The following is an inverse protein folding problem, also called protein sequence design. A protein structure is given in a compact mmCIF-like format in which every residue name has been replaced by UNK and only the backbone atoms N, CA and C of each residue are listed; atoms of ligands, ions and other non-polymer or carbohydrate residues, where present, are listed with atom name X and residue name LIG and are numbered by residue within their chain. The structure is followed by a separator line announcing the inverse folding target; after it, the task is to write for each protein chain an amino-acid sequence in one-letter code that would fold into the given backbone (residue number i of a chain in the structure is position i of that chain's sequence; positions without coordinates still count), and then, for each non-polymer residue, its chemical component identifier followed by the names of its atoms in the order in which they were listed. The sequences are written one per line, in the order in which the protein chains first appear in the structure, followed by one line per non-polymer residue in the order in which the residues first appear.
data_IF_694179209475
#
_entry.id   IF_694179209475
#
_cell.length_a   1.000
_cell.length_b   1.000
_cell.length_c   1.000
_cell.angle_alpha   90.00
_cell.angle_beta   90.00
_cell.angle_gamma   90.00
#
_symmetry.space_group_name_H-M   'P 1'
#
loop_
_entity.id
_entity.type
_entity.pdbx_description
1 polymer ?
#
# COMPACT_ATOMS: atom_id res chain seq x y z
N UNK A 1 38.92 -9.90 25.38
CA UNK A 1 39.02 -8.72 24.19
C UNK A 1 38.10 -9.79 23.12
N UNK A 2 38.07 -11.26 22.67
CA UNK A 2 36.97 -11.59 21.99
C UNK A 2 35.66 -11.71 22.31
N UNK A 3 35.32 -11.67 23.94
CA UNK A 3 34.61 -11.53 24.56
C UNK A 3 33.32 -10.39 24.85
N UNK A 4 34.36 -9.06 24.53
CA UNK A 4 33.99 -7.61 24.17
C UNK A 4 33.11 -7.57 23.07
N UNK A 5 34.18 -7.86 21.58
CA UNK A 5 34.12 -7.79 20.30
C UNK A 5 32.40 -8.58 20.16
N UNK A 6 32.51 -9.95 20.86
CA UNK A 6 31.12 -10.99 20.13
C UNK A 6 30.00 -9.86 20.98
N UNK A 7 30.43 -9.13 22.25
CA UNK A 7 28.93 -8.16 22.76
C UNK A 7 28.77 -7.17 21.88
N UNK A 8 29.79 -6.58 21.20
CA UNK A 8 29.19 -5.33 20.45
C UNK A 8 28.34 -5.77 19.41
N UNK A 9 29.35 -6.96 18.63
CA UNK A 9 28.05 -7.23 17.27
C UNK A 9 26.80 -7.72 17.58
N UNK A 10 26.31 -8.41 18.82
CA UNK A 10 25.26 -8.64 18.73
C UNK A 10 24.43 -7.52 19.29
N UNK A 11 25.05 -6.46 20.40
CA UNK A 11 23.99 -5.07 20.19
C UNK A 11 23.97 -4.19 19.04
N UNK A 12 24.68 -4.48 17.95
CA UNK A 12 24.99 -4.34 16.57
C UNK A 12 23.73 -4.68 15.85
N UNK A 13 23.43 -5.82 15.33
CA UNK A 13 22.92 -6.47 15.06
C UNK A 13 21.51 -6.63 15.61
N UNK A 14 21.18 -6.36 16.89
CA UNK A 14 19.90 -5.73 17.52
C UNK A 14 19.50 -4.51 17.08
N UNK A 15 20.27 -3.71 17.47
CA UNK A 15 20.33 -2.26 16.73
C UNK A 15 20.06 -2.32 15.11
N UNK A 16 20.63 -2.71 14.18
CA UNK A 16 20.39 -2.75 13.09
C UNK A 16 18.02 -4.10 13.01
N UNK A 17 18.19 -4.78 13.55
CA UNK A 17 17.11 -5.48 13.74
C UNK A 17 15.83 -4.60 14.35
N UNK A 18 16.07 -4.33 14.97
CA UNK A 18 15.21 -2.68 16.08
C UNK A 18 15.03 -1.97 15.40
N UNK A 19 15.66 -1.07 13.78
CA UNK A 19 15.64 -0.59 13.33
C UNK A 19 15.13 -0.45 11.95
N UNK A 20 14.89 -2.13 11.53
CA UNK A 20 14.11 -2.59 10.36
C UNK A 20 12.79 -2.59 11.01
N UNK A 21 12.32 -3.32 11.99
CA UNK A 21 11.06 -3.56 12.46
C UNK A 21 10.56 -2.22 12.64
N UNK A 22 11.33 -1.04 13.15
CA UNK A 22 10.53 0.27 13.39
C UNK A 22 10.19 0.75 11.98
N UNK A 23 10.85 0.77 10.48
CA UNK A 23 10.52 1.45 9.39
C UNK A 23 9.70 0.63 8.86
N UNK A 24 8.85 -0.74 9.56
CA UNK A 24 7.88 -1.64 8.89
C UNK A 24 6.67 -0.91 9.74
N UNK A 25 6.46 0.04 10.25
CA UNK A 25 5.40 0.18 11.09
C UNK A 25 5.17 1.42 11.15
N UNK A 26 4.67 2.39 10.27
CA UNK A 26 3.64 3.14 10.10
C UNK A 26 2.66 3.13 11.04
N UNK A 27 3.01 4.18 12.51
CA UNK A 27 1.77 4.17 12.87
C UNK A 27 1.04 5.77 12.90
N UNK A 28 -0.12 5.49 12.48
CA UNK A 28 -1.11 6.56 12.38
C UNK A 28 -1.40 6.85 13.92
N UNK A 29 -0.84 7.65 15.00
CA UNK A 29 -1.30 7.99 16.24
C UNK A 29 -2.01 8.93 15.55
N UNK A 30 -3.70 8.41 16.10
CA UNK A 30 -5.31 9.26 16.08
C UNK A 30 -5.45 9.20 17.29
N UNK A 31 -4.71 9.82 18.24
CA UNK A 31 -5.23 9.88 19.86
C UNK A 31 -6.80 11.08 19.78
N UNK A 32 -7.72 10.11 19.45
CA UNK A 32 -9.01 10.54 19.89
C UNK A 32 -9.01 10.61 21.54
N UNK A 33 -8.95 11.64 21.91
CA UNK A 33 -8.52 12.17 23.61
C UNK A 33 -9.96 11.83 24.26
N UNK A 34 -11.14 11.39 23.86
CA UNK A 34 -12.28 10.85 24.42
C UNK A 34 -12.52 9.75 24.42
N UNK A 35 -12.27 9.05 23.85
CA UNK A 35 -12.17 7.25 23.91
C UNK A 35 -11.19 6.03 23.76
N UNK A 36 -9.86 6.78 24.70
CA UNK A 36 -8.84 5.23 23.93
C UNK A 36 -8.90 4.95 23.22
N UNK A 37 -9.07 5.01 21.81
CA UNK A 37 -9.13 3.95 20.87
C UNK A 37 -7.86 4.28 20.33
N UNK A 38 -7.38 3.48 19.56
CA UNK A 38 -6.03 3.14 18.70
C UNK A 38 -5.75 2.68 17.50
N UNK A 39 -5.68 3.27 16.61
CA UNK A 39 -5.66 2.77 14.95
C UNK A 39 -4.27 2.44 14.68
N UNK A 40 -3.97 1.37 14.35
CA UNK A 40 -2.54 0.97 13.67
C UNK A 40 -2.96 0.18 12.04
N UNK A 41 -1.98 0.49 11.45
CA UNK A 41 -1.64 0.01 10.00
C UNK A 41 -0.31 -0.49 9.77
N UNK A 42 -0.34 -1.88 9.96
CA UNK A 42 1.26 -2.60 9.59
C UNK A 42 1.00 -2.79 7.89
N UNK A 43 2.13 -2.88 7.17
CA UNK A 43 2.38 -3.13 5.79
C UNK A 43 3.42 -4.40 5.10
N UNK A 44 3.18 -5.28 4.78
CA UNK A 44 3.81 -5.87 4.09
C UNK A 44 3.78 -5.51 2.71
N UNK A 45 5.37 -4.75 2.28
CA UNK A 45 5.18 -4.63 0.91
C UNK A 45 4.27 -3.23 0.41
N UNK A 46 4.20 -2.25 1.05
CA UNK A 46 3.25 -1.19 0.79
C UNK A 46 4.00 -0.16 -0.88
N UNK A 47 5.56 -0.39 -0.77
CA UNK A 47 5.91 0.37 -1.79
C UNK A 47 5.86 -0.58 -3.14
N UNK A 48 4.72 -0.13 -4.12
CA UNK A 48 4.83 -0.86 -5.43
C UNK A 48 6.27 -0.49 -6.44
N UNK A 49 7.07 -1.00 -7.18
CA UNK A 49 7.94 -0.97 -8.18
C UNK A 49 7.52 -1.81 -8.95
N UNK A 50 7.21 -1.22 -9.97
CA UNK A 50 6.53 -1.84 -11.26
C UNK A 50 7.37 -1.21 -12.33
N UNK A 51 8.49 -2.49 -12.84
CA UNK A 51 9.37 -2.13 -14.06
C UNK A 51 8.55 -2.88 -15.04
N UNK A 52 8.54 -2.19 -15.97
CA UNK A 52 7.29 -2.57 -17.11
C UNK A 52 8.28 -3.48 -18.15
N UNK A 53 7.59 -4.70 -18.33
CA UNK A 53 8.64 -5.41 -19.49
C UNK A 53 7.45 -5.42 -20.42
N UNK A 54 7.60 -4.94 -21.39
CA UNK A 54 6.58 -5.27 -22.31
C UNK A 54 6.25 -6.55 -23.48
N UNK A 55 7.62 -7.72 -22.79
CA UNK A 55 8.04 -8.64 -23.70
C UNK A 55 6.57 -9.59 -22.40
N UNK A 56 6.32 -9.40 -21.43
CA UNK A 56 5.14 -10.13 -20.44
C UNK A 56 3.66 -9.34 -20.52
N UNK A 57 2.56 -10.22 -20.76
CA UNK A 57 1.16 -9.62 -20.91
C UNK A 57 0.49 -9.00 -19.87
N UNK A 58 1.49 -9.33 -18.45
CA UNK A 58 1.07 -8.82 -17.43
C UNK A 58 2.10 -8.98 -15.91
N UNK A 59 2.26 -7.95 -15.73
CA UNK A 59 2.71 -7.82 -13.91
C UNK A 59 2.15 -7.71 -12.89
N UNK A 60 2.02 -8.53 -11.70
CA UNK A 60 1.33 -8.43 -10.69
C UNK A 60 1.47 -8.07 -9.63
N UNK A 61 1.84 -7.31 -8.82
CA UNK A 61 2.66 -7.05 -7.70
C UNK A 61 1.32 -7.07 -6.39
N UNK A 62 1.65 -7.64 -5.03
CA UNK A 62 0.56 -7.57 -3.95
C UNK A 62 0.97 -7.12 -2.88
N UNK A 63 0.45 -5.86 -2.34
CA UNK A 63 0.05 -5.20 -0.90
C UNK A 63 -0.48 -6.12 -0.05
N UNK A 64 0.05 -5.87 1.56
CA UNK A 64 -1.09 -5.89 2.18
C UNK A 64 -0.99 -5.80 3.33
N UNK A 65 -2.17 -4.82 4.15
CA UNK A 65 -2.48 -3.86 4.94
C UNK A 65 -2.91 -4.86 6.06
N UNK A 66 -2.00 -4.43 7.32
CA UNK A 66 -3.62 -5.26 8.68
C UNK A 66 -3.57 -4.09 9.71
N UNK A 67 -4.72 -3.63 9.43
CA UNK A 67 -5.61 -2.87 10.31
C UNK A 67 -5.92 -3.37 11.54
N UNK A 68 -5.35 -3.23 12.85
CA UNK A 68 -5.88 -2.84 14.10
C UNK A 68 -6.01 -1.79 14.38
N UNK A 69 -8.08 -1.52 14.80
CA UNK A 69 -8.60 -0.98 15.39
C UNK A 69 -9.39 -0.93 16.81
N UNK A 70 -8.79 -0.72 17.67
CA UNK A 70 -9.01 -0.88 19.14
C UNK A 70 -9.58 0.02 19.89
N UNK A 71 -11.24 -0.27 19.81
CA UNK A 71 -11.99 0.76 20.86
C UNK A 71 -12.42 0.14 21.80
N UNK A 72 -12.95 0.58 23.05
CA UNK A 72 -14.33 -0.02 23.86
C UNK A 72 -15.27 -0.47 23.48
N UNK A 73 -15.88 0.74 22.31
CA UNK A 73 -17.21 0.21 21.96
C UNK A 73 -16.80 -0.27 20.56
N UNK A 74 -18.12 -1.22 20.14
CA UNK A 74 -17.92 -1.79 18.74
C UNK A 74 -18.26 -1.16 17.86
N UNK A 75 -17.43 0.19 17.85
CA UNK A 75 -17.49 1.25 16.53
C UNK A 75 -16.68 1.09 15.11
N UNK A 76 -17.18 1.80 14.50
CA UNK A 76 -16.73 1.52 13.07
C UNK A 76 -16.14 3.14 12.78
N UNK A 77 -15.06 3.17 11.79
CA UNK A 77 -13.91 3.92 11.62
C UNK A 77 -14.06 4.31 10.13
N UNK A 78 -13.75 5.15 9.63
CA UNK A 78 -13.75 5.36 7.99
C UNK A 78 -12.19 5.72 7.48
N UNK A 79 -11.53 4.60 6.70
CA UNK A 79 -10.29 5.36 6.25
C UNK A 79 -10.36 5.41 4.42
N UNK A 80 -9.65 6.69 4.09
CA UNK A 80 -9.36 6.68 2.65
C UNK A 80 -8.14 5.45 2.51
N UNK A 81 -7.88 5.33 1.13
CA UNK A 81 -6.77 4.55 0.61
C UNK A 81 -6.44 5.45 -0.18
N UNK A 82 -5.03 5.92 0.43
CA UNK A 82 -4.58 6.79 -1.16
C UNK A 82 -3.32 6.05 -1.69
N UNK A 83 -2.90 6.19 -3.18
CA UNK A 83 -1.83 6.06 -3.14
C UNK A 83 -0.86 7.61 -3.54
N UNK A 84 -0.17 7.00 -3.30
CA UNK A 84 1.08 8.47 -2.94
C UNK A 84 2.21 8.13 -4.19
N UNK A 85 2.54 9.06 -5.40
CA UNK A 85 3.03 8.58 -6.34
C UNK A 85 5.05 9.13 -5.83
N UNK A 86 5.43 8.33 -5.96
CA UNK A 86 7.49 8.24 -5.85
C UNK A 86 7.73 8.31 -7.54
N UNK A 87 7.19 7.96 -8.11
CA UNK A 87 7.72 8.65 -9.79
C UNK A 87 6.34 9.51 -10.63
N UNK A 88 6.58 9.36 -11.86
CA UNK A 88 5.56 10.06 -12.79
C UNK A 88 5.20 9.22 -13.38
N UNK A 89 3.40 8.94 -13.54
CA UNK A 89 2.87 7.88 -14.35
C UNK A 89 1.87 8.30 -15.28
N UNK A 90 2.15 8.27 -16.66
CA UNK A 90 1.01 8.80 -17.55
C UNK A 90 0.34 7.93 -18.08
N UNK A 91 -0.77 7.57 -18.07
CA UNK A 91 -1.54 6.95 -19.21
C UNK A 91 -1.50 6.81 -20.37
N UNK A 92 -1.46 5.66 -20.89
CA UNK A 92 -1.58 5.42 -22.08
C UNK A 92 -2.76 6.14 -23.21
N UNK A 93 -2.86 6.79 -24.22
CA UNK A 93 -4.22 7.08 -24.93
C UNK A 93 -4.92 6.06 -25.40
N UNK A 94 -6.10 5.87 -25.25
CA UNK A 94 -7.04 4.96 -25.74
C UNK A 94 -7.20 3.80 -24.53
N UNK A 95 -6.43 4.09 -23.24
CA UNK A 95 -6.85 3.40 -22.62
C UNK A 95 -8.49 3.59 -21.30
N UNK A 96 -9.08 2.39 -21.56
CA UNK A 96 -10.71 2.45 -21.58
C UNK A 96 -10.70 0.52 -20.47
N UNK A 97 -11.77 0.74 -20.30
CA UNK A 97 -12.68 -0.45 -19.45
C UNK A 97 -12.05 -1.72 -20.10
N UNK A 98 -12.23 -1.77 -21.48
CA UNK A 98 -11.96 -2.58 -22.36
C UNK A 98 -10.19 -3.23 -22.57
N UNK A 99 -9.35 -2.07 -22.54
CA UNK A 99 -8.12 -1.74 -22.90
C UNK A 99 -7.15 -1.24 -21.42
N UNK A 100 -7.73 -1.93 -20.44
CA UNK A 100 -6.73 -1.21 -19.10
C UNK A 100 -5.19 -1.63 -18.99
N UNK A 101 -4.47 -0.69 -18.31
CA UNK A 101 -3.53 -0.67 -18.26
C UNK A 101 -2.65 -0.91 -16.67
N UNK A 102 -2.72 0.02 -15.93
CA UNK A 102 -2.41 0.01 -14.38
C UNK A 102 -3.43 0.38 -13.74
N UNK A 103 -3.81 -0.71 -12.82
CA UNK A 103 -5.12 -1.21 -12.29
C UNK A 103 -4.79 -1.96 -11.10
N UNK A 104 -6.04 -1.35 -10.00
CA UNK A 104 -5.96 -2.24 -8.30
C UNK A 104 -7.19 -2.70 -8.30
N UNK A 105 -7.09 -3.96 -7.63
CA UNK A 105 -8.06 -4.92 -7.02
C UNK A 105 -8.03 -4.65 -5.55
N UNK A 106 -9.03 -4.93 -4.65
CA UNK A 106 -8.68 -5.05 -2.83
C UNK A 106 -9.64 -6.76 -2.65
N UNK A 107 -8.94 -7.11 -1.55
CA UNK A 107 -9.24 -8.43 -1.04
C UNK A 107 -8.87 -7.92 0.06
N UNK A 108 -10.16 -8.30 0.83
CA UNK A 108 -10.54 -8.23 2.20
C UNK A 108 -10.85 -9.10 3.18
N UNK A 109 -9.98 -9.19 4.24
CA UNK A 109 -9.78 -11.08 4.55
C UNK A 109 -10.15 -12.50 3.77
N UNK A 110 -9.01 -12.29 2.96
CA UNK A 110 -9.49 -13.45 1.71
C UNK A 110 -10.95 -13.54 0.63
N UNK A 111 -11.33 -12.44 1.04
CA UNK A 111 -12.42 -12.16 0.09
C UNK A 111 -12.54 -11.12 -1.06
N UNK A 112 -12.71 -11.25 -2.15
CA UNK A 112 -12.58 -9.90 -3.20
C UNK A 112 -13.88 -9.24 -2.82
N UNK A 113 -13.43 -7.64 -2.54
CA UNK A 113 -13.63 -6.71 -1.85
C UNK A 113 -14.48 -5.83 -2.61
N UNK A 114 -13.11 -5.40 -3.72
CA UNK A 114 -13.68 -4.36 -5.09
C UNK A 114 -13.47 -4.73 -6.14
N UNK A 115 -14.38 -4.76 -7.08
CA UNK A 115 -14.01 -5.07 -8.32
C UNK A 115 -12.66 -4.15 -8.99
N UNK A 116 -12.07 -4.55 -9.79
CA UNK A 116 -10.70 -4.20 -10.35
C UNK A 116 -11.02 -2.59 -11.33
N UNK A 117 -10.27 -1.55 -10.51
CA UNK A 117 -10.35 -0.01 -10.71
C UNK A 117 -9.41 0.43 -11.67
N UNK A 118 -9.29 1.32 -12.02
CA UNK A 118 -7.80 1.66 -13.07
C UNK A 118 -7.79 2.87 -12.21
N UNK A 119 -5.93 3.18 -12.10
CA UNK A 119 -4.94 3.94 -11.75
C UNK A 119 -4.73 4.76 -12.21
N UNK A 120 -5.70 6.21 -12.07
CA UNK A 120 -4.73 7.34 -13.12
C UNK A 120 -4.04 7.83 -12.96
N UNK A 121 -3.29 8.67 -14.14
CA UNK A 121 -2.16 9.15 -14.01
C UNK A 121 -1.37 10.10 -13.12
N UNK A 122 -0.62 10.44 -12.35
CA UNK A 122 -0.10 10.89 -11.47
C UNK A 122 1.28 10.77 -11.68
N UNK A 123 1.80 12.29 -11.03
CA UNK A 123 3.18 12.86 -10.88
C UNK A 123 3.65 12.22 -9.14
N UNK A 124 5.16 12.76 -9.67
CA UNK A 124 5.64 12.19 -7.93
C UNK A 124 5.20 13.25 -6.87
N UNK A 125 4.89 12.90 -5.47
CA UNK A 125 4.07 14.08 -4.71
C UNK A 125 2.61 13.52 -4.93
N UNK A 126 2.22 13.34 -5.85
CA UNK A 126 0.56 13.52 -6.30
C UNK A 126 0.24 12.10 -4.83
N UNK A 127 -1.05 12.82 -4.33
CA UNK A 127 -1.96 12.01 -3.22
C UNK A 127 -3.22 11.84 -3.81
N UNK A 128 -3.27 10.42 -4.35
CA UNK A 128 -4.87 10.26 -4.99
C UNK A 128 -5.73 9.02 -4.24
N UNK A 129 -7.11 9.66 -3.85
CA UNK A 129 -7.65 8.81 -3.31
C UNK A 129 -8.35 7.42 -4.52
N UNK A 130 -8.25 6.00 -3.58
CA UNK A 130 -8.58 4.82 -4.73
C UNK A 130 -9.42 4.74 -3.91
N UNK A 131 -9.73 4.40 -2.88
CA UNK A 131 -10.84 3.75 -2.31
C UNK A 131 -11.25 4.50 -0.95
N UNK A 132 -12.51 4.44 -0.49
CA UNK A 132 -12.85 4.47 1.30
C UNK A 132 -13.58 3.30 1.78
N UNK A 133 -13.37 3.14 2.85
CA UNK A 133 -13.29 1.43 3.52
C UNK A 133 -14.05 1.62 4.89
N UNK A 134 -14.83 1.34 5.56
CA UNK A 134 -15.07 0.76 6.83
C UNK A 134 -14.31 -0.07 7.97
N UNK A 135 -13.52 -0.26 8.59
CA UNK A 135 -12.67 -0.50 9.77
C UNK A 135 -13.85 -0.95 10.80
N UNK A 136 -13.92 -2.24 11.84
CA UNK A 136 -14.74 -2.35 12.86
C UNK A 136 -13.88 -2.21 13.89
N UNK A 137 -13.91 -1.91 14.92
CA UNK A 137 -13.42 -2.03 15.64
C UNK A 137 -13.47 -3.67 16.66
N UNK A 138 -12.17 -3.74 17.40
CA UNK A 138 -11.74 -4.95 17.59
C UNK A 138 -12.17 -6.11 16.62
N UNK A 139 -11.35 -6.48 15.33
CA UNK A 139 -12.00 -6.94 14.50
C UNK A 139 -10.68 -7.22 13.56
N UNK A 140 -10.54 -8.20 12.98
CA UNK A 140 -8.89 -8.62 12.10
C UNK A 140 -9.32 -7.80 10.67
N UNK A 141 -8.57 -6.93 11.03
CA UNK A 141 -8.52 -6.40 9.19
C UNK A 141 -7.51 -6.59 8.15
N UNK A 142 -7.72 -7.06 7.47
CA UNK A 142 -6.57 -7.58 6.20
C UNK A 142 -6.87 -6.91 5.25
N UNK A 143 -6.30 -6.32 4.47
CA UNK A 143 -6.87 -5.79 2.95
C UNK A 143 -5.34 -6.14 2.27
N UNK A 144 -5.61 -7.15 1.32
CA UNK A 144 -4.71 -7.29 0.04
C UNK A 144 -5.06 -6.34 -1.15
N UNK A 145 -4.03 -5.59 -1.80
CA UNK A 145 -4.19 -4.53 -2.72
C UNK A 145 -3.07 -5.56 -3.89
N UNK A 146 -4.05 -5.30 -5.02
CA UNK A 146 -3.19 -5.90 -5.89
C UNK A 146 -2.97 -5.28 -6.97
N UNK A 147 -2.13 -4.79 -7.35
CA UNK A 147 -1.81 -4.09 -8.57
C UNK A 147 -1.34 -4.97 -9.63
N UNK A 148 -1.96 -4.42 -10.90
CA UNK A 148 -1.80 -5.18 -12.31
C UNK A 148 -1.11 -4.02 -13.50
N UNK A 149 -0.73 -4.38 -14.08
CA UNK A 149 0.09 -3.68 -15.31
C UNK A 149 -0.35 -5.14 -16.48
N UNK A 150 -1.04 -4.34 -17.26
CA UNK A 150 -1.52 -4.95 -18.61
C UNK A 150 -0.25 -4.57 -19.66
N UNK A 151 0.06 -5.40 -20.35
CA UNK A 151 0.56 -5.17 -21.62
C UNK A 151 -0.50 -5.27 -22.56
N UNK A 152 -0.85 -4.27 -23.17
CA UNK A 152 -2.53 -4.17 -24.47
C UNK A 152 -1.53 -3.73 -25.81
N UNK A 153 -2.55 -3.52 -26.74
CA UNK A 153 -2.49 -3.32 -28.04
C UNK A 153 -2.07 -1.69 -28.13
N UNK A 154 -2.50 -0.95 -27.16
CA UNK A 154 -2.04 0.49 -27.48
C UNK A 154 -0.39 0.68 -27.41
N UNK A 155 0.16 1.96 -27.66
CA UNK A 155 1.29 2.39 -27.68
C UNK A 155 1.85 2.80 -26.75
N UNK A 156 2.41 2.17 -25.63
CA UNK A 156 3.00 1.82 -24.49
C UNK A 156 4.65 1.97 -24.36
N UNK A 157 4.89 2.41 -25.59
CA UNK A 157 6.60 2.09 -25.47
C UNK A 157 7.13 3.45 -24.69
N UNK A 158 6.36 4.78 -24.25
CA UNK A 158 6.64 5.48 -23.40
C UNK A 158 6.70 5.15 -21.63
N UNK A 159 6.58 3.58 -21.05
CA UNK A 159 6.29 3.18 -20.44
C UNK A 159 7.37 2.59 -19.68
N UNK A 160 8.46 1.84 -21.02
CA UNK A 160 9.53 1.05 -21.78
C UNK A 160 10.96 1.81 -20.70
N UNK A 161 11.10 0.57 -19.96
CA UNK A 161 12.39 1.18 -19.32
C UNK A 161 12.28 2.49 -18.13
N UNK A 162 10.74 2.88 -17.66
CA UNK A 162 10.57 3.42 -16.94
C UNK A 162 9.74 2.63 -15.48
N UNK A 163 10.39 2.66 -14.36
CA UNK A 163 10.07 2.61 -13.21
C UNK A 163 8.88 3.09 -13.00
N UNK A 164 7.56 2.63 -12.09
CA UNK A 164 6.40 3.22 -11.85
C UNK A 164 6.65 2.97 -10.60
N UNK A 165 6.51 3.89 -9.42
CA UNK A 165 7.02 3.58 -7.77
C UNK A 165 5.86 4.30 -7.66
N UNK A 166 4.93 3.91 -6.54
CA UNK A 166 4.05 4.56 -5.75
C UNK A 166 4.29 3.54 -4.24
N UNK A 167 3.57 4.13 -3.38
CA UNK A 167 2.87 3.92 -2.61
C UNK A 167 1.54 3.60 -1.88
N UNK A 168 0.56 2.62 -0.78
CA UNK A 168 -0.60 2.66 -0.46
C UNK A 168 -0.34 3.26 0.75
N UNK A 169 -1.03 4.20 1.05
CA UNK A 169 -1.46 4.55 2.71
C UNK A 169 -2.71 4.70 2.72
N UNK A 170 -2.94 4.36 4.42
CA UNK A 170 -4.21 4.52 4.60
C UNK A 170 -4.40 5.62 5.74
N UNK A 171 -5.63 6.62 5.44
CA UNK A 171 -5.60 7.99 6.79
C UNK A 171 -7.10 7.61 6.76
N UNK A 172 -7.76 8.01 8.13
CA UNK A 172 -8.59 7.70 9.29
C UNK A 172 -9.08 8.98 8.46
N UNK A 173 -10.52 9.04 8.12
CA UNK A 173 -11.38 10.36 7.97
C UNK A 173 -12.82 10.30 8.60
N UNK A 174 -13.68 11.42 8.96
CA UNK A 174 -14.87 11.99 9.02
C UNK A 174 -16.19 10.75 7.95
N UNK A 175 -16.84 9.74 8.98
CA UNK A 175 -17.75 9.10 8.08
C UNK A 175 -18.64 9.58 7.39
#
# INVERSE_FOLDING_TARGET
MKEQIISILTLIIFLIGAFFCYKKVQRIDTIDEKQNSFLYVNYNNNIINANIDINKDKLVLKSKAFINYDSPTDDEICLNIYLIGNSNYSKTDGVDENNKELTFKMIYNDVAFKEEKEIPSFKENDKIVLEKIKVKANTKNIYEIITSFYVNNLDQNHLVNNNIIFNYNFEKIDC
#
